data_IF_900124804215
#
_entry.id   IF_900124804215
#
_cell.length_a   1.000
_cell.length_b   1.000
_cell.length_c   1.000
_cell.angle_alpha   90.00
_cell.angle_beta   90.00
_cell.angle_gamma   90.00
#
_symmetry.space_group_name_H-M   'P 1'
#
loop_
_entity.id
_entity.type
_entity.pdbx_description
1 polymer ?
#
# COMPACT_ATOMS: atom_id res chain seq x y z
N UNK A 1 -8.66 -41.35 -1.45
CA UNK A 1 -7.69 -40.56 -0.83
C UNK A 1 -8.57 -38.99 -1.27
N UNK A 2 -8.79 -38.53 0.36
CA UNK A 2 -9.32 -37.05 0.53
C UNK A 2 -8.30 -35.74 -0.32
N UNK A 3 -9.02 -35.60 -1.12
CA UNK A 3 -8.09 -34.05 -1.83
C UNK A 3 -8.57 -32.48 -0.77
N UNK A 4 -7.12 -32.18 -0.49
CA UNK A 4 -7.13 -31.17 0.52
C UNK A 4 -6.97 -29.86 -0.66
N UNK A 5 -8.32 -29.18 -0.37
CA UNK A 5 -8.45 -28.00 -1.32
C UNK A 5 -7.81 -26.96 -0.76
N UNK A 6 -6.96 -26.15 -1.54
CA UNK A 6 -6.88 -24.88 -0.75
C UNK A 6 -7.99 -24.26 -1.30
N UNK A 7 -8.64 -22.82 -0.73
CA UNK A 7 -9.26 -22.02 -0.78
C UNK A 7 -8.59 -20.87 -1.41
N UNK A 8 -9.16 -19.82 -2.44
CA UNK A 8 -8.42 -18.89 -2.96
C UNK A 8 -9.58 -17.84 -3.78
N UNK A 9 -9.39 -16.38 -2.85
CA UNK A 9 -10.01 -15.37 -3.38
C UNK A 9 -9.92 -14.79 -4.45
N UNK A 10 -10.73 -14.47 -5.28
CA UNK A 10 -10.68 -13.20 -6.18
C UNK A 10 -10.53 -11.86 -5.38
N UNK A 11 -9.18 -10.66 -5.52
CA UNK A 11 -9.08 -9.42 -5.77
C UNK A 11 -9.56 -8.84 -6.52
N UNK A 12 -10.76 -8.36 -6.50
CA UNK A 12 -11.35 -7.10 -6.98
C UNK A 12 -10.98 -5.71 -6.62
N UNK A 13 -10.72 -5.57 -5.08
CA UNK A 13 -10.58 -4.28 -4.43
C UNK A 13 -10.23 -5.03 -3.14
N UNK A 14 -9.07 -3.89 -2.77
CA UNK A 14 -8.21 -3.79 -1.65
C UNK A 14 -9.60 -4.82 -0.39
N UNK A 15 -9.56 -5.98 0.32
CA UNK A 15 -10.00 -6.18 1.20
C UNK A 15 -8.87 -7.26 1.77
N UNK A 16 -8.30 -6.85 3.32
CA UNK A 16 -6.98 -7.80 3.86
C UNK A 16 -7.18 -8.91 4.18
N UNK A 17 -6.73 -9.67 4.20
CA UNK A 17 -6.93 -11.42 4.37
C UNK A 17 -7.88 -12.05 5.50
N UNK A 18 -7.62 -11.37 6.50
CA UNK A 18 -8.82 -11.56 8.23
C UNK A 18 -10.55 -11.49 7.33
N UNK A 19 -10.44 -10.50 6.72
CA UNK A 19 -11.97 -10.30 6.21
C UNK A 19 -12.11 -10.84 5.00
N UNK A 20 -11.63 -11.19 3.91
CA UNK A 20 -11.06 -11.84 3.11
C UNK A 20 -11.51 -13.48 3.44
N UNK A 21 -10.81 -14.02 4.23
CA UNK A 21 -10.99 -15.18 4.46
C UNK A 21 -12.84 -15.49 5.15
N UNK A 22 -13.24 -14.40 5.46
CA UNK A 22 -14.43 -14.73 6.25
C UNK A 22 -15.78 -15.10 4.81
N UNK A 23 -15.54 -14.72 3.59
CA UNK A 23 -16.58 -15.11 2.84
C UNK A 23 -16.00 -16.28 1.85
N UNK A 24 -17.00 -16.75 0.95
CA UNK A 24 -16.87 -18.05 0.22
C UNK A 24 -15.50 -17.66 -0.38
N UNK A 25 -14.76 -18.86 -0.89
CA UNK A 25 -13.78 -18.79 -1.97
C UNK A 25 -14.12 -18.67 -3.24
N UNK A 26 -13.73 -17.79 -3.95
CA UNK A 26 -14.11 -18.18 -5.26
C UNK A 26 -13.27 -18.99 -6.04
N UNK A 27 -12.72 -19.87 -6.40
CA UNK A 27 -11.86 -21.00 -6.27
C UNK A 27 -11.63 -21.69 -5.67
N UNK A 28 -11.30 -23.19 -5.64
CA UNK A 28 -10.92 -24.31 -4.82
C UNK A 28 -9.81 -25.13 -5.81
N UNK A 29 -8.67 -25.12 -5.07
CA UNK A 29 -7.31 -25.51 -6.07
C UNK A 29 -6.83 -27.11 -5.24
N UNK A 30 -6.49 -28.00 -5.62
CA UNK A 30 -5.96 -28.94 -5.35
C UNK A 30 -4.63 -28.95 -5.02
N UNK A 31 -4.03 -29.18 -3.21
CA UNK A 31 -2.85 -28.85 -2.76
C UNK A 31 -1.91 -28.94 -3.31
N UNK A 32 -2.32 -30.44 -3.96
CA UNK A 32 -0.82 -31.21 -4.64
C UNK A 32 -0.40 -30.55 -5.91
N UNK A 33 -1.00 -30.05 -6.78
CA UNK A 33 -0.73 -29.19 -8.26
C UNK A 33 0.33 -27.48 -7.86
N UNK A 34 -0.34 -27.29 -6.42
CA UNK A 34 0.97 -25.92 -5.88
C UNK A 34 1.93 -26.08 -5.75
N UNK A 35 2.31 -27.11 -4.99
CA UNK A 35 3.83 -27.40 -4.81
C UNK A 35 4.39 -27.84 -6.12
N UNK A 36 4.51 -27.90 -7.18
CA UNK A 36 4.83 -28.21 -8.16
C UNK A 36 5.52 -27.02 -8.96
N UNK A 37 7.12 -26.41 -9.23
CA UNK A 37 7.86 -25.23 -9.44
C UNK A 37 6.97 -24.33 -10.90
N UNK A 38 5.78 -24.90 -11.50
CA UNK A 38 5.23 -24.45 -12.12
C UNK A 38 4.45 -23.58 -12.56
N UNK A 39 3.61 -23.36 -10.57
CA UNK A 39 3.03 -22.90 -10.12
C UNK A 39 1.26 -22.69 -10.84
N UNK A 40 1.69 -23.88 -11.15
CA UNK A 40 0.52 -24.55 -11.87
C UNK A 40 -0.44 -25.36 -10.72
N UNK A 41 -1.73 -24.96 -10.80
CA UNK A 41 -2.74 -25.51 -9.91
C UNK A 41 -4.19 -26.00 -10.41
N UNK A 42 -4.29 -27.46 -10.08
CA UNK A 42 -6.07 -28.04 -10.90
C UNK A 42 -6.93 -27.15 -9.68
N UNK A 43 -7.92 -26.63 -10.46
CA UNK A 43 -8.90 -26.39 -9.74
C UNK A 43 -10.22 -27.17 -9.26
N UNK A 44 -10.97 -27.56 -8.38
CA UNK A 44 -11.93 -28.29 -8.30
C UNK A 44 -13.47 -27.72 -9.39
N UNK A 45 -13.73 -26.66 -9.34
CA UNK A 45 -14.89 -26.08 -9.74
C UNK A 45 -15.57 -26.95 -11.57
N UNK A 46 -16.58 -27.10 -11.56
CA UNK A 46 -16.74 -27.52 -12.92
C UNK A 46 -16.75 -26.09 -13.81
N UNK A 47 -15.83 -26.11 -15.35
CA UNK A 47 -15.38 -25.60 -15.97
C UNK A 47 -17.07 -24.66 -16.28
N UNK A 48 -17.59 -24.85 -16.13
CA UNK A 48 -19.21 -24.05 -16.38
C UNK A 48 -19.42 -22.58 -15.26
N UNK A 49 -19.12 -23.81 -14.55
CA UNK A 49 -19.15 -22.28 -12.99
C UNK A 49 -17.65 -21.47 -13.06
N UNK A 50 -16.55 -21.79 -13.52
CA UNK A 50 -15.64 -20.95 -13.69
C UNK A 50 -16.16 -20.04 -14.95
N UNK A 51 -16.70 -20.31 -16.00
CA UNK A 51 -17.04 -19.48 -16.90
C UNK A 51 -17.99 -18.18 -16.67
N UNK A 52 -19.15 -18.79 -15.22
CA UNK A 52 -19.67 -17.74 -15.43
C UNK A 52 -19.70 -17.10 -14.06
N UNK A 53 -18.10 -17.24 -13.88
CA UNK A 53 -17.70 -16.00 -12.58
C UNK A 53 -17.55 -14.80 -13.24
N UNK A 54 -17.57 -13.49 -11.99
CA UNK A 54 -16.98 -12.33 -12.81
C UNK A 54 -15.32 -12.58 -12.93
N UNK A 55 -14.47 -13.07 -12.35
CA UNK A 55 -13.08 -12.68 -12.44
C UNK A 55 -12.79 -13.26 -13.84
N UNK A 56 -13.03 -14.52 -14.22
CA UNK A 56 -13.16 -15.01 -15.72
C UNK A 56 -13.87 -14.25 -16.96
N UNK A 57 -14.92 -13.73 -16.57
CA UNK A 57 -15.03 -12.64 -17.86
C UNK A 57 -14.30 -11.71 -18.02
N UNK A 58 -13.48 -10.63 -16.39
CA UNK A 58 -12.61 -9.94 -16.50
C UNK A 58 -11.03 -10.28 -17.46
N UNK A 59 -10.93 -11.76 -16.81
CA UNK A 59 -9.60 -12.45 -17.72
C UNK A 59 -9.46 -12.47 -19.19
N UNK A 60 -11.11 -12.76 -19.95
CA UNK A 60 -11.12 -12.84 -20.81
C UNK A 60 -11.20 -11.33 -21.95
N UNK A 61 -11.28 -9.87 -20.92
CA UNK A 61 -10.99 -8.59 -21.02
C UNK A 61 -9.78 -8.43 -21.39
N UNK A 62 -8.86 -8.94 -20.99
CA UNK A 62 -7.70 -9.02 -20.31
C UNK A 62 -7.31 -8.35 -19.37
N UNK A 63 -7.50 -8.10 -18.09
CA UNK A 63 -7.54 -7.80 -17.30
C UNK A 63 -6.62 -8.47 -16.25
N UNK A 64 -5.31 -8.00 -15.46
CA UNK A 64 -5.05 -8.43 -14.35
C UNK A 64 -5.60 -9.16 -12.99
N UNK A 65 -5.38 -10.34 -13.27
CA UNK A 65 -6.74 -10.97 -12.31
C UNK A 65 -5.85 -11.84 -11.14
N UNK A 66 -5.70 -10.92 -10.01
CA UNK A 66 -5.11 -11.17 -8.62
C UNK A 66 -6.41 -12.27 -7.77
N UNK A 67 -5.37 -13.39 -6.98
CA UNK A 67 -6.29 -14.16 -6.27
C UNK A 67 -5.04 -13.97 -5.10
N UNK A 68 -5.61 -14.36 -3.81
CA UNK A 68 -4.94 -14.56 -2.37
C UNK A 68 -5.50 -16.15 -2.60
N UNK A 69 -4.20 -16.85 -2.16
CA UNK A 69 -4.70 -18.12 -1.93
C UNK A 69 -4.05 -18.94 -0.60
N UNK A 70 -5.09 -19.10 0.74
CA UNK A 70 -4.78 -19.86 1.59
C UNK A 70 -3.44 -20.59 1.39
N UNK A 71 -2.65 -19.52 2.59
CA UNK A 71 -1.52 -20.06 3.56
C UNK A 71 -0.21 -20.31 2.06
N UNK A 72 -0.64 -19.64 0.98
CA UNK A 72 0.43 -19.38 0.08
C UNK A 72 0.48 -17.98 -0.24
N UNK A 73 -0.26 -17.15 -0.34
CA UNK A 73 0.31 -15.64 -0.52
C UNK A 73 -1.06 -15.20 -2.21
N UNK A 74 -0.26 -14.31 -2.53
CA UNK A 74 -0.82 -13.35 -3.76
C UNK A 74 -0.26 -14.00 -4.75
N UNK A 75 -1.30 -14.32 -5.84
CA UNK A 75 -0.72 -14.57 -7.30
C UNK A 75 -1.98 -13.82 -8.58
N UNK A 76 -1.18 -13.97 -9.49
CA UNK A 76 -1.94 -13.15 -11.38
C UNK A 76 -2.13 -14.22 -11.60
N UNK A 77 -3.01 -14.38 -11.99
CA UNK A 77 -3.81 -15.42 -13.60
C UNK A 77 -2.69 -15.30 -14.30
N UNK A 78 -1.73 -16.46 -15.42
CA UNK A 78 -1.16 -16.06 -16.47
C UNK A 78 -2.14 -16.76 -17.48
N UNK A 79 -2.60 -18.31 -16.89
CA UNK A 79 -3.51 -18.82 -18.12
C UNK A 79 -4.32 -19.70 -17.26
N UNK A 80 -5.40 -20.35 -17.93
CA UNK A 80 -6.35 -21.45 -17.62
C UNK A 80 -6.38 -22.37 -18.80
N UNK A 81 -6.89 -23.89 -18.62
CA UNK A 81 -7.09 -24.98 -19.31
C UNK A 81 -8.02 -24.97 -18.72
N UNK A 82 -9.35 -24.97 -19.19
CA UNK A 82 -10.98 -25.15 -18.70
C UNK A 82 -11.35 -26.80 -19.05
N UNK A 83 -10.19 -27.12 -20.06
CA UNK A 83 -10.55 -28.54 -20.73
C UNK A 83 -9.60 -29.64 -19.53
N UNK A 84 -8.53 -29.25 -18.92
CA UNK A 84 -7.46 -29.91 -18.14
C UNK A 84 -7.86 -29.48 -17.01
N UNK A 85 -8.68 -28.59 -16.55
CA UNK A 85 -9.09 -28.11 -15.25
C UNK A 85 -8.14 -27.33 -14.44
N UNK A 86 -6.89 -26.90 -15.51
CA UNK A 86 -5.62 -26.22 -15.02
C UNK A 86 -5.75 -24.57 -14.78
N UNK A 87 -5.07 -24.31 -13.96
CA UNK A 87 -5.02 -23.01 -13.67
C UNK A 87 -3.63 -22.27 -13.47
N UNK A 88 -2.94 -21.60 -14.13
CA UNK A 88 -1.17 -21.46 -13.85
C UNK A 88 -1.47 -19.96 -13.45
N UNK A 89 -0.42 -19.32 -12.29
CA UNK A 89 -0.32 -18.58 -11.98
C UNK A 89 0.92 -17.95 -11.68
N UNK A 90 1.44 -16.84 -11.79
CA UNK A 90 2.86 -15.78 -11.49
C UNK A 90 2.29 -15.60 -10.24
N UNK A 91 3.55 -15.73 -8.89
CA UNK A 91 3.54 -15.31 -7.93
C UNK A 91 3.52 -13.55 -7.53
N UNK A 92 2.86 -13.00 -6.99
CA UNK A 92 2.94 -11.60 -6.76
C UNK A 92 2.37 -11.19 -5.71
N UNK A 93 3.02 -9.99 -5.04
CA UNK A 93 2.81 -8.99 -3.97
C UNK A 93 1.03 -8.67 -4.18
N UNK A 94 0.56 -8.91 -3.88
CA UNK A 94 -1.02 -7.89 -3.68
C UNK A 94 -1.60 -7.42 -2.55
N UNK A 95 -2.33 -6.76 -2.54
CA UNK A 95 -3.15 -5.59 -1.84
C UNK A 95 -3.34 -6.03 -0.16
N UNK A 96 -4.12 -6.95 -0.81
CA UNK A 96 -5.39 -7.75 0.37
C UNK A 96 -3.62 -8.12 1.63
N UNK A 97 -2.66 -8.58 1.06
CA UNK A 97 -1.49 -8.75 1.83
C UNK A 97 -0.99 -7.11 2.80
N UNK A 98 -1.73 -6.25 2.60
CA UNK A 98 -1.36 -5.03 3.32
C UNK A 98 -2.54 -5.15 4.33
N UNK A 99 -2.09 -4.11 6.00
CA UNK A 99 -2.63 -3.98 6.74
C UNK A 99 -3.18 -2.43 6.08
N UNK A 100 -4.12 -2.23 7.07
CA UNK A 100 -5.05 -0.87 6.69
C UNK A 100 -4.57 0.21 7.44
N UNK A 101 -3.65 0.63 7.35
CA UNK A 101 -2.52 1.28 8.07
C UNK A 101 -2.26 2.82 6.92
N UNK A 102 -2.12 3.64 7.92
CA UNK A 102 -1.42 5.13 7.54
C UNK A 102 -0.03 4.41 8.28
N UNK A 103 1.19 4.33 7.45
CA UNK A 103 2.58 5.06 8.14
C UNK A 103 2.80 6.26 8.01
N UNK A 104 3.56 6.89 9.05
CA UNK A 104 3.94 8.36 8.97
C UNK A 104 5.15 8.29 9.39
N UNK A 105 6.47 8.05 8.18
CA UNK A 105 7.68 8.64 8.46
C UNK A 105 7.97 10.03 9.29
N UNK A 106 8.02 10.29 10.09
CA UNK A 106 8.39 11.14 10.77
C UNK A 106 9.97 11.92 10.80
N UNK A 107 9.82 13.26 11.46
CA UNK A 107 11.77 13.77 11.58
C UNK A 107 11.29 14.58 12.61
N UNK A 108 12.46 14.54 13.90
CA UNK A 108 12.99 15.23 14.72
C UNK A 108 13.07 16.75 14.93
N UNK A 109 13.96 16.60 13.49
CA UNK A 109 14.69 17.69 13.38
C UNK A 109 14.02 19.25 13.19
N UNK A 110 12.67 19.13 13.03
CA UNK A 110 11.61 20.09 12.52
C UNK A 110 10.74 19.34 13.11
N UNK A 111 10.25 19.80 14.63
CA UNK A 111 8.86 19.51 14.88
C UNK A 111 7.75 20.08 14.79
N UNK A 112 7.41 21.40 14.28
CA UNK A 112 6.60 22.10 14.23
C UNK A 112 5.98 21.20 12.76
N UNK A 113 6.32 20.34 11.35
CA UNK A 113 6.19 20.28 10.35
C UNK A 113 5.49 18.90 10.74
N UNK A 114 6.25 18.06 11.33
CA UNK A 114 6.29 16.02 12.37
C UNK A 114 4.75 16.76 12.85
N UNK A 115 4.69 17.65 13.93
CA UNK A 115 3.11 17.49 14.93
C UNK A 115 2.07 18.24 13.89
N UNK A 116 2.11 19.01 13.17
CA UNK A 116 0.91 19.84 12.17
C UNK A 116 0.85 18.36 11.23
N UNK A 117 1.62 17.69 10.44
CA UNK A 117 1.04 16.63 9.82
C UNK A 117 0.64 15.37 10.36
N UNK A 118 0.79 15.32 12.07
CA UNK A 118 0.26 13.84 13.32
C UNK A 118 -0.90 14.27 13.24
N UNK A 119 -1.47 15.46 14.05
CA UNK A 119 -2.44 16.03 14.07
C UNK A 119 -3.66 16.15 13.02
N UNK A 120 -3.17 16.36 11.84
CA UNK A 120 -4.28 16.61 10.78
C UNK A 120 -4.10 15.17 9.95
N UNK A 121 -2.93 14.13 10.11
CA UNK A 121 -3.56 13.03 10.02
C UNK A 121 -4.61 12.60 10.79
N UNK A 122 -4.76 12.49 11.92
CA UNK A 122 -5.28 12.05 13.16
C UNK A 122 -7.16 12.40 12.53
N UNK A 123 -6.83 13.59 12.46
CA UNK A 123 -8.19 14.04 12.24
C UNK A 123 -8.96 13.66 10.88
N UNK A 124 -8.19 14.02 9.70
CA UNK A 124 -8.48 12.91 8.21
C UNK A 124 -8.81 11.72 8.44
N UNK A 125 -8.03 10.72 9.71
CA UNK A 125 -8.68 9.60 9.42
C UNK A 125 -9.53 9.26 10.49
N UNK A 126 -9.61 10.18 11.70
CA UNK A 126 -11.53 10.13 12.59
C UNK A 126 -12.63 10.19 11.40
N UNK A 127 -12.22 11.57 10.48
CA UNK A 127 -13.13 11.82 9.25
C UNK A 127 -13.62 10.80 8.37
N UNK A 128 -12.37 10.15 7.83
CA UNK A 128 -12.72 8.90 7.00
C UNK A 128 -13.32 7.72 7.50
N UNK A 129 -12.52 7.13 8.67
CA UNK A 129 -13.28 5.92 9.25
C UNK A 129 -14.93 6.07 10.04
N UNK A 130 -15.67 7.41 9.88
CA UNK A 130 -16.61 7.83 9.83
C UNK A 130 -17.54 7.00 8.44
N UNK A 131 -16.86 6.97 7.15
CA UNK A 131 -17.81 6.58 6.84
C UNK A 131 -16.86 5.25 5.72
N UNK A 132 -15.93 4.56 6.86
CA UNK A 132 -15.30 3.34 5.87
C UNK A 132 -15.68 2.58 6.81
N UNK A 133 -15.89 1.09 5.74
CA UNK A 133 -16.14 -0.16 6.37
C UNK A 133 -15.03 -0.99 7.18
N UNK A 134 -13.61 -0.37 6.89
CA UNK A 134 -12.52 -0.95 7.49
C UNK A 134 -11.50 0.25 8.13
N UNK A 135 -11.70 0.21 9.36
CA UNK A 135 -10.64 1.32 9.69
C UNK A 135 -9.32 1.30 9.72
N UNK A 136 -9.14 2.92 9.25
CA UNK A 136 -7.78 3.03 9.31
C UNK A 136 -6.88 3.78 10.11
N UNK A 137 -5.81 2.90 10.47
CA UNK A 137 -5.29 3.60 11.86
C UNK A 137 -3.58 3.93 11.51
N UNK A 138 -3.35 5.21 11.89
CA UNK A 138 -1.85 5.90 11.83
C UNK A 138 -0.86 4.86 12.84
N UNK A 139 -0.11 4.34 12.51
CA UNK A 139 1.32 3.88 12.87
C UNK A 139 2.81 5.41 12.62
N UNK A 140 3.34 5.65 13.83
CA UNK A 140 4.53 6.46 13.24
C UNK A 140 5.81 5.63 13.32
N UNK A 141 6.64 5.79 13.41
CA UNK A 141 8.12 5.33 13.45
C UNK A 141 8.40 5.96 15.00
N UNK A 142 8.57 5.09 15.84
CA UNK A 142 9.01 5.85 17.18
C UNK A 142 10.16 6.01 17.48
N UNK A 143 11.00 7.21 17.52
CA UNK A 143 11.94 7.88 17.63
C UNK A 143 12.42 8.36 19.14
N UNK A 144 13.45 7.42 19.48
CA UNK A 144 14.19 8.33 20.95
C UNK A 144 14.98 9.46 20.81
N UNK A 145 14.78 11.07 21.08
CA UNK A 145 15.23 12.19 20.98
C UNK A 145 16.67 11.60 21.02
N UNK A 146 17.47 12.06 20.12
CA UNK A 146 19.39 11.92 20.50
C UNK A 146 20.05 10.62 20.01
N UNK A 147 18.98 9.49 19.85
CA UNK A 147 19.49 8.15 19.90
C UNK A 147 20.22 8.03 18.29
N UNK A 148 21.25 6.81 18.30
CA UNK A 148 21.84 6.36 16.52
C UNK A 148 20.51 6.10 15.88
N UNK A 149 20.60 6.07 14.73
CA UNK A 149 19.61 5.18 13.67
C UNK A 149 20.09 3.63 14.06
N UNK A 150 18.67 3.00 14.51
CA UNK A 150 19.12 1.54 14.49
C UNK A 150 17.54 1.61 13.18
N UNK A 151 18.79 0.83 12.33
CA UNK A 151 17.23 0.09 11.12
C UNK A 151 17.09 -0.90 11.47
N UNK A 152 15.90 -0.32 11.86
CA UNK A 152 15.02 -1.56 12.78
C UNK A 152 13.82 -2.23 12.00
N UNK A 153 14.50 -3.56 11.88
CA UNK A 153 13.16 -4.72 11.14
C UNK A 153 11.92 -4.57 11.51
N UNK A 154 11.41 -3.94 12.65
CA UNK A 154 10.16 -3.18 12.81
C UNK A 154 9.35 -2.80 12.23
N UNK A 155 10.43 -1.30 11.98
CA UNK A 155 9.96 -0.23 11.22
C UNK A 155 9.46 -0.67 9.52
N UNK A 156 11.17 -1.50 9.41
CA UNK A 156 10.57 -1.67 7.82
C UNK A 156 9.74 -2.83 7.60
N UNK A 157 9.42 -3.40 8.53
CA UNK A 157 8.27 -4.64 8.11
C UNK A 157 7.02 -3.78 8.16
N UNK A 158 7.00 -2.27 9.98
CA UNK A 158 5.44 -2.01 9.59
C UNK A 158 5.28 -0.96 8.25
N UNK A 159 6.64 -0.47 7.39
CA UNK A 159 6.44 0.49 6.18
C UNK A 159 5.70 -0.45 4.88
N UNK A 160 6.16 -1.96 5.12
CA UNK A 160 6.27 -2.98 4.18
C UNK A 160 4.46 -3.18 3.89
N UNK A 161 4.34 -3.55 5.13
CA UNK A 161 2.63 -3.93 5.75
C UNK A 161 1.82 -2.64 5.60
N UNK A 162 2.37 -1.11 5.95
CA UNK A 162 1.19 -0.42 5.60
C UNK A 162 0.43 -0.28 4.24
N UNK A 163 -0.87 0.02 4.08
CA UNK A 163 -1.50 0.29 2.80
C UNK A 163 -1.20 1.63 2.01
N UNK A 164 -0.53 3.09 3.12
CA UNK A 164 -0.18 4.09 2.62
C UNK A 164 1.06 4.42 3.37
N UNK A 165 1.97 4.55 3.20
CA UNK A 165 3.54 5.32 3.40
C UNK A 165 3.21 6.64 3.21
N UNK A 166 3.57 7.75 4.42
CA UNK A 166 3.90 8.73 4.37
C UNK A 166 4.82 9.80 5.03
N UNK A 167 5.73 10.35 4.33
CA UNK A 167 6.84 11.19 4.93
C UNK A 167 6.82 12.51 4.85
N UNK A 168 7.33 12.99 6.11
CA UNK A 168 7.94 13.87 6.32
C UNK A 168 9.14 14.73 5.39
N UNK A 169 8.97 15.53 4.50
CA UNK A 169 10.14 15.57 3.60
C UNK A 169 10.60 17.19 4.07
N UNK A 170 10.11 17.91 5.13
CA UNK A 170 9.81 19.29 5.19
C UNK A 170 11.64 19.56 5.55
N UNK A 171 12.78 19.87 4.67
CA UNK A 171 14.04 20.24 5.10
C UNK A 171 14.75 20.85 5.92
N UNK A 172 15.17 20.18 6.34
CA UNK A 172 16.49 20.25 7.73
C UNK A 172 17.71 20.76 7.40
N UNK A 173 18.09 21.10 6.05
CA UNK A 173 19.51 21.14 5.74
C UNK A 173 19.25 21.57 4.24
N UNK A 174 20.29 22.84 3.54
CA UNK A 174 20.59 22.52 1.70
C UNK A 174 21.67 22.27 1.86
N UNK A 175 22.48 22.19 0.27
CA UNK A 175 23.18 22.19 0.04
C UNK A 175 23.33 22.16 -0.97
N UNK A 176 24.52 23.48 -1.17
CA UNK A 176 24.94 24.34 -2.31
C UNK A 176 25.26 23.09 -3.43
N UNK A 177 24.09 23.19 -4.27
CA UNK A 177 24.34 22.75 -5.93
C UNK A 177 24.94 23.56 -6.60
N UNK A 178 25.54 23.14 -7.78
CA UNK A 178 26.05 23.91 -8.97
C UNK A 178 25.48 25.22 -9.46
N UNK A 179 24.25 24.89 -9.68
CA UNK A 179 23.32 25.52 -10.21
C UNK A 179 21.95 25.84 -9.11
N UNK A 180 21.53 25.34 -8.91
CA UNK A 180 20.46 25.35 -7.53
C UNK A 180 20.66 24.51 -6.48
N UNK A 181 20.70 25.34 -5.08
CA UNK A 181 20.45 24.25 -4.02
C UNK A 181 19.80 22.98 -3.93
N UNK A 182 20.19 22.65 -3.14
CA UNK A 182 19.16 21.18 -2.50
C UNK A 182 18.89 20.91 -1.49
N UNK A 183 17.28 20.67 -1.46
CA UNK A 183 16.57 20.74 -0.02
C UNK A 183 17.03 19.41 0.30
N UNK A 184 17.25 18.79 1.49
CA UNK A 184 17.57 17.88 2.27
C UNK A 184 16.81 17.39 3.30
N UNK A 185 16.12 16.66 3.69
CA UNK A 185 15.37 16.05 4.39
C UNK A 185 15.95 15.11 5.48
N UNK A 186 15.11 15.00 7.03
CA UNK A 186 16.40 14.18 8.06
C UNK A 186 16.59 12.98 6.93
N UNK A 187 17.70 12.81 7.40
CA UNK A 187 18.19 11.32 6.83
C UNK A 187 17.33 9.75 7.01
N UNK A 188 16.73 10.05 8.47
CA UNK A 188 16.18 9.48 8.77
C UNK A 188 14.93 8.67 7.70
N UNK A 189 14.08 9.83 7.57
CA UNK A 189 13.00 10.00 6.64
C UNK A 189 13.53 9.33 5.22
N UNK A 190 14.94 9.94 4.86
CA UNK A 190 15.30 9.20 3.46
C UNK A 190 15.54 8.20 3.22
N UNK A 191 16.27 7.17 4.31
CA UNK A 191 16.16 5.62 4.77
C UNK A 191 14.81 4.93 4.09
N UNK A 192 14.33 5.45 5.31
CA UNK A 192 12.69 5.05 5.03
C UNK A 192 11.89 5.36 3.85
N UNK A 193 11.96 6.20 3.12
CA UNK A 193 11.50 6.76 1.79
C UNK A 193 12.47 5.35 0.77
N UNK A 194 13.90 5.44 0.84
CA UNK A 194 14.42 4.23 0.10
C UNK A 194 13.99 3.01 -0.10
N UNK A 195 13.62 2.59 1.17
CA UNK A 195 12.74 1.69 1.57
C UNK A 195 11.00 1.02 1.33
N UNK A 196 10.56 2.29 1.39
CA UNK A 196 9.28 2.62 0.75
C UNK A 196 9.41 2.41 -0.82
N UNK A 197 10.26 3.09 -1.60
CA UNK A 197 10.25 3.24 -2.85
C UNK A 197 10.77 1.59 -3.21
N UNK A 198 10.99 0.84 -2.42
CA UNK A 198 12.00 -0.33 -2.91
C UNK A 198 10.89 -1.31 -2.75
N UNK A 199 9.55 -1.01 -1.53
CA UNK A 199 9.25 -2.31 -1.35
C UNK A 199 6.84 -2.11 -1.80
N UNK A 200 7.26 -0.89 -1.74
CA UNK A 200 5.55 -0.28 -2.62
C UNK A 200 5.88 0.16 -3.76
N UNK A 201 4.20 0.06 -3.99
CA UNK A 201 3.51 0.44 -5.06
C UNK A 201 4.10 2.46 -5.28
N UNK A 202 3.87 2.63 -6.11
CA UNK A 202 4.04 4.39 -6.35
C UNK A 202 3.08 5.21 -6.02
N UNK A 203 1.83 4.38 -6.02
CA UNK A 203 0.75 5.40 -5.84
C UNK A 203 0.65 4.92 -3.91
N UNK A 204 1.19 3.95 -3.38
CA UNK A 204 1.64 4.36 -1.92
C UNK A 204 2.32 4.91 -1.39
N UNK A 205 3.18 5.77 -1.95
CA UNK A 205 4.18 6.71 -1.50
C UNK A 205 3.43 8.33 -1.24
N UNK A 206 2.95 9.14 -0.23
CA UNK A 206 2.91 10.16 -0.59
C UNK A 206 3.94 10.92 0.36
N UNK A 207 5.14 11.86 0.14
CA UNK A 207 5.87 12.76 0.45
C UNK A 207 5.35 14.11 0.59
N UNK A 208 5.04 14.54 2.11
CA UNK A 208 4.55 15.47 2.75
C UNK A 208 5.63 16.69 2.71
N UNK A 209 5.68 18.28 2.89
CA UNK A 209 6.70 18.80 2.66
C UNK A 209 6.09 20.39 3.62
N UNK A 210 6.46 20.31 4.15
CA UNK A 210 6.06 22.30 5.07
C UNK A 210 7.08 23.06 4.10
N UNK A 211 6.75 24.20 3.40
CA UNK A 211 7.29 24.86 3.07
C UNK A 211 7.93 25.97 4.02
N UNK A 212 9.19 26.14 4.01
CA UNK A 212 10.00 26.94 4.99
C UNK A 212 10.97 28.04 3.92
N UNK A 213 10.22 29.24 4.35
CA UNK A 213 11.06 30.74 4.08
C UNK A 213 12.67 31.38 4.15
N UNK A 214 13.29 29.97 4.88
CA UNK A 214 14.33 30.11 5.06
C UNK A 214 15.03 28.81 4.35
N UNK A 215 14.50 28.23 3.76
CA UNK A 215 15.30 27.00 2.94
C UNK A 215 14.56 27.46 1.49
N UNK A 216 15.27 28.04 0.32
CA UNK A 216 15.09 28.08 -0.81
C UNK A 216 15.86 27.41 -1.89
N UNK A 217 15.47 25.99 -2.57
CA UNK A 217 16.00 25.26 -3.92
C UNK A 217 15.08 24.37 -3.95
N UNK A 218 15.96 23.17 -4.33
CA UNK A 218 14.80 22.07 -5.08
C UNK A 218 15.05 20.92 -4.28
N UNK A 219 13.81 20.01 -4.55
CA UNK A 219 13.90 18.86 -3.71
C UNK A 219 14.77 17.57 -4.49
N UNK A 220 15.60 17.08 -3.57
CA UNK A 220 16.54 16.11 -3.96
C UNK A 220 16.28 14.93 -4.55
N UNK A 221 15.24 14.51 -4.08
CA UNK A 221 14.31 13.12 -5.33
C UNK A 221 13.82 13.39 -6.45
N UNK A 222 14.15 13.12 -7.45
CA UNK A 222 12.87 13.20 -8.63
C UNK A 222 12.12 12.34 -8.34
N UNK A 223 10.74 12.54 -7.89
CA UNK A 223 9.88 11.64 -8.12
C UNK A 223 8.52 12.00 -8.59
N UNK A 224 7.61 12.18 -9.37
CA UNK A 224 6.62 12.44 -9.76
C UNK A 224 6.11 13.71 -8.59
N UNK A 225 5.56 14.96 -9.33
CA UNK A 225 4.95 16.14 -8.75
C UNK A 225 3.70 15.14 -7.97
N UNK A 226 2.88 14.25 -8.35
CA UNK A 226 2.09 14.16 -7.88
C UNK A 226 1.79 13.23 -6.52
N UNK A 227 3.27 13.20 -5.98
CA UNK A 227 3.33 12.27 -4.67
C UNK A 227 3.99 13.42 -3.75
N UNK A 228 4.13 14.93 -4.22
CA UNK A 228 4.57 15.95 -3.37
C UNK A 228 3.34 16.43 -2.64
N UNK A 229 2.93 16.57 -1.85
CA UNK A 229 1.83 17.33 -1.29
C UNK A 229 2.90 18.83 -0.15
N UNK A 230 2.83 19.83 -0.97
CA UNK A 230 3.66 20.67 -0.29
C UNK A 230 2.08 21.48 0.45
N UNK A 231 2.53 22.15 1.76
CA UNK A 231 1.97 22.93 2.54
C UNK A 231 2.53 24.23 3.17
N UNK A 232 2.21 25.21 3.53
CA UNK A 232 2.46 26.63 4.05
C UNK A 232 2.32 26.42 6.48
N UNK A 233 0.79 25.82 6.03
CA UNK A 233 0.20 25.83 7.24
C UNK A 233 -0.28 24.67 7.73
N UNK A 234 -0.86 24.50 8.56
CA UNK A 234 -1.83 23.54 9.06
C UNK A 234 -3.46 23.72 8.52
N UNK A 235 -3.52 25.06 8.48
CA UNK A 235 -4.70 25.45 7.43
C UNK A 235 -4.77 24.83 6.12
N UNK A 236 -3.88 25.69 5.13
CA UNK A 236 -3.45 24.99 3.80
C UNK A 236 -3.79 23.43 4.12
N UNK A 237 -2.84 22.75 5.20
CA UNK A 237 -2.92 21.37 5.00
C UNK A 237 -3.90 20.65 5.24
N UNK A 238 -4.92 21.09 6.19
CA UNK A 238 -6.46 20.45 6.44
C UNK A 238 -7.09 20.35 5.88
N UNK A 239 -7.46 21.46 4.64
CA UNK A 239 -8.08 21.58 3.56
C UNK A 239 -7.52 20.63 2.64
N UNK A 240 -6.38 19.90 2.19
CA UNK A 240 -5.71 19.31 1.06
C UNK A 240 -5.17 17.88 1.70
N UNK A 241 -5.27 17.54 2.90
CA UNK A 241 -4.66 16.21 3.10
C UNK A 241 -5.82 15.02 2.99
N UNK A 242 -7.07 15.62 3.44
CA UNK A 242 -8.24 14.11 3.46
C UNK A 242 -8.30 14.09 1.86
N UNK A 243 -8.43 14.98 1.36
CA UNK A 243 -8.89 14.79 0.00
C UNK A 243 -7.51 14.13 -1.21
N UNK A 244 -6.11 14.46 -0.77
CA UNK A 244 -5.65 13.45 -1.05
C UNK A 244 -5.23 11.95 -1.07
N UNK A 245 -5.44 11.89 0.20
CA UNK A 245 -5.63 10.55 0.93
C UNK A 245 -6.54 9.79 0.27
N UNK A 246 -7.63 10.13 0.21
CA UNK A 246 -8.89 9.04 -0.29
C UNK A 246 -8.58 9.28 -1.66
N UNK A 247 -7.74 10.29 -2.45
CA UNK A 247 -7.61 10.06 -3.92
C UNK A 247 -6.63 9.07 -4.44
N UNK A 248 -5.74 8.71 -3.17
CA UNK A 248 -4.29 7.97 -3.54
C UNK A 248 -5.13 6.44 -2.64
N UNK A 249 -6.07 6.19 -1.99
CA UNK A 249 -6.55 4.94 -1.91
C UNK A 249 -7.49 4.75 -2.48
N UNK A 250 -8.27 5.56 -3.59
CA UNK A 250 -9.16 5.29 -4.61
C UNK A 250 -8.30 4.53 -5.72
N UNK A 251 -6.61 5.32 -6.29
CA UNK A 251 -6.02 4.58 -7.18
C UNK A 251 -5.73 3.35 -6.94
N UNK A 252 -5.44 2.62 -5.18
CA UNK A 252 -5.59 1.17 -5.09
C UNK A 252 -6.44 0.68 -4.93
N UNK A 253 -7.69 0.95 -5.84
CA UNK A 253 -8.61 0.23 -5.81
C UNK A 253 -8.90 -0.42 -4.42
N UNK A 254 -9.10 0.98 -3.32
CA UNK A 254 -9.57 0.43 -1.67
C UNK A 254 -11.23 1.50 -1.87
N UNK A 255 -12.12 1.10 -2.84
CA UNK A 255 -13.44 2.26 -3.05
C UNK A 255 -14.02 2.34 -1.44
N UNK A 256 -13.79 0.65 -0.85
CA UNK A 256 -14.66 0.44 0.42
C UNK A 256 -14.27 0.88 1.58
N UNK A 257 -12.96 1.71 1.58
CA UNK A 257 -12.05 2.20 2.54
C UNK A 257 -13.81 3.84 2.55
N UNK A 258 -13.73 4.34 1.48
CA UNK A 258 -14.93 5.45 1.63
C UNK A 258 -15.77 5.55 1.32
N UNK A 259 -16.84 4.17 1.72
CA UNK A 259 -18.27 4.13 1.48
C UNK A 259 -18.65 2.77 2.50
N UNK A 260 -19.49 3.48 3.19
CA UNK A 260 -20.73 2.78 3.61
C UNK A 260 -21.80 2.45 2.70
N UNK A 261 -21.93 1.15 2.35
CA UNK A 261 -23.56 1.30 1.65
C UNK A 261 -24.44 0.95 2.60
#
# INVERSE_FOLDING_TARGET
MSIIALRAWYLQDYEPIPELEKRPPDIRLSKKSLLKSALRADFLEESDEVKKSTWFGRYLEGENIEFYIEGSGGYCVSNIDLISHEIYFTKQAVLAQLEPTIFLSSQTEYPAATDALREELRKSLESLNLRSRLPLTLVESSRASGAPLRINRTIMRKIRKSLLFIADTTPIAIIDGKEIPQLIPSPNVCIEIGYAIQSKRSEQILLAQMQRPDFEGQFSFDLPTQQILQFQDTTELNKILTGTIENQLARLNAPHLNQRL
#
